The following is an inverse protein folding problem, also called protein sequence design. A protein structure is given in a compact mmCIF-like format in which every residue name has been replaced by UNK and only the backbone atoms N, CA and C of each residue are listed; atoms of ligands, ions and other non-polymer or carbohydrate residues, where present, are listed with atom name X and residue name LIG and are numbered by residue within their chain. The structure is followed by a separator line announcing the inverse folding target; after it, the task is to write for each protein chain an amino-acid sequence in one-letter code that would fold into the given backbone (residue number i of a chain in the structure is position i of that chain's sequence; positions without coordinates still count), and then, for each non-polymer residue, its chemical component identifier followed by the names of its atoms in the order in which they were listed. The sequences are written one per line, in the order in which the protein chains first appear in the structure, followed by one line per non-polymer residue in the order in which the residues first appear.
data_IF_051635364936
#
_entry.id   IF_051635364936
#
_cell.length_a   1.000
_cell.length_b   1.000
_cell.length_c   1.000
_cell.angle_alpha   90.00
_cell.angle_beta   90.00
_cell.angle_gamma   90.00
#
_symmetry.space_group_name_H-M   'P 1'
#
loop_
_entity.id
_entity.type
_entity.pdbx_description
1 polymer ?
#
# COMPACT_ATOMS: atom_id res chain seq x y z
N UNK A 1 14.06 18.46 17.73
CA UNK A 1 13.92 16.95 17.24
C UNK A 1 14.48 16.53 15.68
N UNK A 2 15.73 16.25 16.08
CA UNK A 2 16.90 15.99 14.80
C UNK A 2 16.48 14.62 14.31
N UNK A 3 15.53 14.44 13.45
CA UNK A 3 15.30 13.33 13.08
C UNK A 3 16.23 12.87 11.82
N UNK A 4 17.21 13.11 11.09
CA UNK A 4 17.35 12.99 10.14
C UNK A 4 19.04 13.28 10.16
N UNK A 5 19.99 12.93 10.69
CA UNK A 5 21.36 12.68 11.55
C UNK A 5 22.36 12.13 10.43
N UNK A 6 21.56 10.87 10.20
CA UNK A 6 21.87 9.67 9.19
C UNK A 6 21.10 8.78 8.52
N UNK A 7 20.98 8.98 6.94
CA UNK A 7 20.28 8.31 5.82
C UNK A 7 20.31 7.21 6.14
N UNK A 8 21.16 6.42 6.49
CA UNK A 8 21.21 4.55 6.88
C UNK A 8 20.58 4.03 7.73
N UNK A 9 20.46 5.24 9.05
CA UNK A 9 19.69 4.11 9.61
C UNK A 9 18.53 4.56 9.92
N UNK A 10 17.93 5.88 9.03
CA UNK A 10 16.68 6.23 8.58
C UNK A 10 16.16 4.78 7.56
N UNK A 11 16.77 4.85 6.57
CA UNK A 11 16.49 3.65 5.80
C UNK A 11 16.52 2.02 6.48
N UNK A 12 17.31 2.05 7.77
CA UNK A 12 16.97 0.93 8.07
C UNK A 12 15.49 0.50 8.36
N UNK A 13 15.55 1.79 9.77
CA UNK A 13 14.37 1.79 10.67
C UNK A 13 12.71 1.89 9.51
N UNK A 14 12.73 2.27 8.29
CA UNK A 14 11.87 2.05 7.40
C UNK A 14 11.76 1.16 6.31
N UNK A 15 12.58 0.59 6.47
CA UNK A 15 12.85 -0.96 5.67
C UNK A 15 12.04 -1.84 6.69
N UNK A 16 12.23 -2.02 8.09
CA UNK A 16 11.73 -2.65 9.16
C UNK A 16 10.21 -2.76 9.21
N UNK A 17 10.13 -1.30 8.84
CA UNK A 17 8.76 -0.90 9.27
C UNK A 17 7.99 -1.59 8.31
N UNK A 18 8.31 -1.18 7.21
CA UNK A 18 7.54 -1.68 5.82
C UNK A 18 7.43 -3.27 5.73
N UNK A 19 8.37 -4.13 6.21
CA UNK A 19 8.77 -5.68 6.64
C UNK A 19 7.56 -5.73 7.31
N UNK A 20 7.41 -4.85 8.47
CA UNK A 20 6.52 -5.92 9.43
C UNK A 20 5.37 -5.22 8.89
N UNK A 21 5.10 -4.16 8.22
CA UNK A 21 3.42 -3.75 8.23
C UNK A 21 2.94 -4.70 6.94
N UNK A 22 3.77 -4.98 6.20
CA UNK A 22 3.17 -5.57 5.30
C UNK A 22 2.78 -7.17 5.43
N UNK A 23 4.02 -7.08 6.60
CA UNK A 23 3.91 -9.78 6.74
C UNK A 23 3.37 -9.88 8.14
N UNK A 24 3.28 -8.78 8.89
CA UNK A 24 3.13 -8.78 10.21
C UNK A 24 1.66 -8.20 11.18
N UNK A 25 1.61 -6.69 10.92
CA UNK A 25 0.66 -5.70 11.28
C UNK A 25 -0.27 -6.36 10.65
N UNK A 26 -1.43 -6.61 11.66
CA UNK A 26 -2.64 -6.86 11.17
C UNK A 26 -3.78 -5.83 11.00
N UNK A 27 -4.37 -6.00 10.15
CA UNK A 27 -5.65 -4.62 9.80
C UNK A 27 -6.94 -4.94 10.12
N UNK A 28 -8.04 -4.14 10.52
CA UNK A 28 -9.38 -4.58 10.93
C UNK A 28 -9.89 -4.23 9.47
N UNK A 29 -9.64 -3.30 8.48
CA UNK A 29 -10.48 -3.70 7.65
C UNK A 29 -10.15 -4.74 6.74
N UNK A 30 -9.25 -5.46 6.91
CA UNK A 30 -8.39 -7.21 6.06
C UNK A 30 -8.70 -8.17 6.36
N UNK A 31 -9.89 -8.17 7.63
CA UNK A 31 -10.51 -9.16 8.15
C UNK A 31 -9.10 -9.49 9.35
N UNK A 32 -8.86 -8.56 10.05
CA UNK A 32 -7.50 -9.37 10.94
C UNK A 32 -6.53 -9.64 10.14
N UNK A 33 -6.39 -9.61 9.13
CA UNK A 33 -4.56 -9.99 7.92
C UNK A 33 -3.90 -8.72 7.88
N UNK A 34 -2.44 -9.60 7.77
CA UNK A 34 -1.62 -8.62 7.50
C UNK A 34 -1.82 -8.68 5.70
N UNK A 35 -1.51 -7.46 4.68
CA UNK A 35 -1.35 -6.88 3.79
C UNK A 35 -1.23 -8.32 2.66
N UNK A 36 0.36 -8.66 3.04
CA UNK A 36 0.67 -9.67 2.15
C UNK A 36 -0.34 -11.17 2.63
N UNK A 37 -0.82 -11.48 3.65
CA UNK A 37 -1.76 -12.85 3.70
C UNK A 37 -3.02 -12.41 3.21
N UNK A 38 -3.46 -11.45 3.30
CA UNK A 38 -4.86 -10.34 2.50
C UNK A 38 -4.90 -11.04 1.16
N UNK A 39 -3.37 -10.28 0.65
CA UNK A 39 -3.26 -10.85 -1.22
C UNK A 39 -3.43 -12.31 -1.25
N UNK A 40 -2.15 -13.38 -0.68
CA UNK A 40 -2.01 -14.23 -1.26
C UNK A 40 -3.54 -15.07 -0.93
N UNK A 41 -4.62 -14.73 -0.20
CA UNK A 41 -5.87 -15.43 -0.05
C UNK A 41 -6.97 -14.72 -0.67
N UNK A 42 -7.09 -13.42 -0.77
CA UNK A 42 -7.79 -13.14 -1.88
C UNK A 42 -7.85 -12.18 -3.47
N UNK A 43 -6.11 -11.97 -3.45
CA UNK A 43 -5.50 -11.19 -4.38
C UNK A 43 -5.33 -10.18 -4.87
N UNK A 44 -6.59 -8.80 -4.39
CA UNK A 44 -6.70 -7.67 -4.24
C UNK A 44 -7.11 -6.99 -3.33
N UNK A 45 -7.10 -5.86 -2.87
CA UNK A 45 -7.79 -4.92 -1.61
C UNK A 45 -7.34 -3.41 -2.21
N UNK A 46 -8.42 -2.74 -1.72
CA UNK A 46 -8.55 -0.78 -1.77
C UNK A 46 -6.94 -0.05 -1.43
N UNK A 47 -6.18 -0.62 -0.78
CA UNK A 47 -4.81 0.09 -0.58
C UNK A 47 -3.56 -0.57 -1.11
N UNK A 48 -3.73 -1.18 -2.29
CA UNK A 48 -2.63 -1.23 -3.24
C UNK A 48 -2.80 -0.09 -3.81
N UNK A 49 -1.61 0.47 -4.22
CA UNK A 49 -1.36 1.82 -4.76
C UNK A 49 -1.65 1.86 -6.52
N UNK A 50 -2.07 0.70 -6.60
CA UNK A 50 -2.90 0.29 -8.20
C UNK A 50 -4.22 0.76 -8.24
N UNK A 51 -5.06 0.61 -6.83
CA UNK A 51 -6.35 0.55 -6.90
C UNK A 51 -6.75 2.39 -7.32
N UNK A 52 -6.13 3.04 -7.21
CA UNK A 52 -6.63 4.27 -6.98
C UNK A 52 -6.22 4.92 -8.84
N UNK A 53 -5.06 4.40 -9.33
CA UNK A 53 -5.19 4.48 -10.58
C UNK A 53 -5.86 3.44 -11.52
N UNK A 54 -6.50 2.70 -11.15
CA UNK A 54 -7.55 1.95 -11.79
C UNK A 54 -8.74 2.84 -11.74
N UNK A 55 -9.26 3.29 -10.75
CA UNK A 55 -10.71 4.72 -10.94
C UNK A 55 -10.42 5.59 -11.77
N UNK A 56 -9.04 6.43 -11.90
CA UNK A 56 -8.94 7.33 -12.19
C UNK A 56 -8.96 7.13 -13.90
N UNK A 57 -7.99 6.07 -13.96
CA UNK A 57 -7.96 5.60 -15.52
C UNK A 57 -8.99 5.30 -16.57
N UNK A 58 -9.94 4.24 -15.81
CA UNK A 58 -11.61 4.35 -15.87
C UNK A 58 -12.16 5.53 -16.11
N UNK A 59 -12.18 6.28 -15.17
CA UNK A 59 -12.69 7.68 -15.48
C UNK A 59 -12.20 8.34 -16.33
N UNK A 60 -11.16 9.02 -16.79
CA UNK A 60 -10.17 9.25 -17.71
C UNK A 60 -10.36 8.48 -19.04
N UNK A 61 -10.73 7.20 -19.16
CA UNK A 61 -11.33 6.32 -20.56
C UNK A 61 -12.22 6.63 -20.88
N UNK A 62 -13.29 6.84 -19.97
CA UNK A 62 -14.72 7.68 -20.30
C UNK A 62 -14.64 8.79 -20.43
N UNK A 63 -14.30 9.55 -19.71
CA UNK A 63 -13.94 11.29 -20.40
C UNK A 63 -13.98 11.31 -21.93
N UNK A 64 -12.89 10.42 -22.44
CA UNK A 64 -12.34 10.91 -23.41
C UNK A 64 -12.79 10.32 -24.57
N UNK A 65 -13.67 9.09 -24.46
CA UNK A 65 -14.83 7.90 -25.13
C UNK A 65 -15.87 8.72 -25.24
N UNK A 66 -16.13 9.65 -24.55
CA UNK A 66 -18.07 10.50 -24.51
C UNK A 66 -17.45 11.45 -24.58
N UNK A 67 -16.27 12.53 -24.99
CA UNK A 67 -16.01 13.60 -25.28
C UNK A 67 -15.95 13.61 -26.67
#
# INVERSE_FOLDING_TARGET
MHLFYDLNELNQKLMDWLLFYNTKRHHHTLNNLSPLKYINTFGFFNMLWSYTHLLICVLIAFVLKYS
#
